data_IF_301587825689
#
_entry.id   IF_301587825689
#
_cell.length_a   1.000
_cell.length_b   1.000
_cell.length_c   1.000
_cell.angle_alpha   90.00
_cell.angle_beta   90.00
_cell.angle_gamma   90.00
#
_symmetry.space_group_name_H-M   'P 1'
#
loop_
_entity.id
_entity.type
_entity.pdbx_description
1 polymer ?
#
# COMPACT_ATOMS: atom_id res chain seq x y z
N UNK A 1 74.35 65.03 20.34
CA UNK A 1 74.45 64.17 18.91
C UNK A 1 73.64 62.81 19.48
N UNK A 2 72.45 62.26 19.57
CA UNK A 2 71.35 62.44 18.71
C UNK A 2 71.25 61.32 17.61
N UNK A 3 70.86 60.01 17.92
CA UNK A 3 70.62 59.70 17.20
C UNK A 3 69.47 58.51 17.56
N UNK A 4 68.19 58.75 18.04
CA UNK A 4 67.05 57.48 18.29
C UNK A 4 66.78 56.51 16.74
N UNK A 5 66.36 55.42 17.05
CA UNK A 5 66.54 54.53 15.74
C UNK A 5 65.13 54.10 16.08
N UNK A 6 64.12 54.86 15.04
CA UNK A 6 62.67 54.31 14.87
C UNK A 6 62.14 53.39 14.27
N UNK A 7 61.56 52.41 15.20
CA UNK A 7 60.64 51.01 15.05
C UNK A 7 59.41 50.86 14.26
N UNK A 8 59.36 50.26 13.30
CA UNK A 8 57.99 50.11 12.14
C UNK A 8 56.72 49.78 13.24
N UNK A 9 56.24 50.70 13.04
CA UNK A 9 54.71 50.38 14.07
C UNK A 9 53.85 49.96 13.01
N UNK A 10 53.95 48.10 13.52
CA UNK A 10 53.26 47.54 12.35
C UNK A 10 51.48 48.02 13.06
N UNK A 11 50.94 48.82 12.27
CA UNK A 11 49.25 48.76 12.20
C UNK A 11 48.65 47.48 12.36
N UNK A 12 48.02 46.73 12.80
CA UNK A 12 46.69 45.54 13.00
C UNK A 12 45.85 46.60 12.83
N UNK A 13 45.11 46.32 11.18
CA UNK A 13 44.08 46.36 10.89
C UNK A 13 42.68 45.39 12.19
N UNK A 14 42.14 46.34 12.70
CA UNK A 14 41.24 45.41 13.62
C UNK A 14 40.07 45.57 12.67
N UNK A 15 39.78 44.63 11.94
CA UNK A 15 38.50 43.99 11.30
C UNK A 15 37.36 44.66 12.20
N UNK A 16 36.56 46.03 12.70
CA UNK A 16 35.68 45.89 13.40
C UNK A 16 34.74 45.56 12.63
N UNK A 17 33.64 44.84 13.36
CA UNK A 17 31.91 43.87 12.42
C UNK A 17 31.46 45.18 12.46
N UNK A 18 30.78 46.16 11.73
CA UNK A 18 29.53 46.92 12.25
C UNK A 18 28.90 46.43 12.97
N UNK A 19 28.63 47.11 13.77
CA UNK A 19 27.11 46.87 14.41
C UNK A 19 25.89 46.42 13.79
N UNK A 20 25.97 47.80 12.60
CA UNK A 20 24.46 46.90 11.66
C UNK A 20 24.97 46.08 10.45
N UNK A 21 26.14 45.24 10.84
CA UNK A 21 26.60 44.23 9.69
C UNK A 21 26.26 42.84 10.82
N UNK A 22 26.59 43.17 11.79
CA UNK A 22 25.68 42.23 13.05
C UNK A 22 24.56 41.70 13.29
N UNK A 23 24.04 42.99 13.76
CA UNK A 23 22.65 42.95 13.76
C UNK A 23 21.68 42.58 12.63
N UNK A 24 22.11 42.85 11.40
CA UNK A 24 21.73 42.24 9.96
C UNK A 24 21.93 40.84 9.92
N UNK A 25 22.85 40.00 10.14
CA UNK A 25 23.42 39.07 10.26
C UNK A 25 22.59 38.02 11.27
N UNK A 26 22.05 38.56 12.70
CA UNK A 26 21.80 37.96 13.85
C UNK A 26 20.08 37.92 13.38
N UNK A 27 19.80 38.90 12.56
CA UNK A 27 18.14 39.10 12.37
C UNK A 27 18.11 38.03 10.88
N UNK A 28 18.69 38.21 9.87
CA UNK A 28 18.84 37.26 8.66
C UNK A 28 18.54 35.88 9.35
N UNK A 29 19.46 35.37 10.57
CA UNK A 29 19.62 33.97 10.70
C UNK A 29 17.92 33.96 11.11
N UNK A 30 18.14 34.56 12.04
CA UNK A 30 16.28 34.64 13.08
C UNK A 30 15.25 34.32 11.76
N UNK A 31 15.06 34.85 10.75
CA UNK A 31 14.00 34.88 9.60
C UNK A 31 14.28 33.20 9.02
N UNK A 32 15.42 33.12 8.82
CA UNK A 32 15.89 31.90 8.02
C UNK A 32 14.97 30.67 9.23
N UNK A 33 15.35 31.03 10.28
CA UNK A 33 15.31 29.54 11.16
C UNK A 33 14.05 29.83 11.43
N UNK A 34 13.09 30.84 11.75
CA UNK A 34 11.37 30.70 11.54
C UNK A 34 11.18 30.39 10.43
N UNK A 35 11.57 30.69 9.05
CA UNK A 35 11.17 30.40 8.04
C UNK A 35 11.01 29.09 7.80
N UNK A 36 12.51 28.51 8.22
CA UNK A 36 12.58 26.92 8.05
C UNK A 36 11.50 26.12 9.13
N UNK A 37 11.18 26.46 10.17
CA UNK A 37 10.99 25.91 11.23
C UNK A 37 9.33 25.89 10.92
N UNK A 38 8.61 26.79 9.99
CA UNK A 38 7.55 26.78 9.34
C UNK A 38 7.54 25.63 7.83
N UNK A 39 8.23 25.85 6.99
CA UNK A 39 8.08 25.49 5.57
C UNK A 39 8.59 24.08 5.46
N UNK A 40 9.97 23.77 6.31
CA UNK A 40 10.24 22.07 6.49
C UNK A 40 8.72 21.45 6.73
N UNK A 41 8.46 21.14 7.63
CA UNK A 41 6.87 20.66 8.46
C UNK A 41 5.72 20.56 6.60
N UNK A 42 5.57 21.83 6.29
CA UNK A 42 4.52 21.97 4.99
C UNK A 42 5.35 21.17 3.77
N UNK A 43 6.42 21.68 3.36
CA UNK A 43 6.88 20.68 2.35
C UNK A 43 6.98 19.21 2.60
N UNK A 44 7.52 18.87 3.51
CA UNK A 44 7.44 17.65 4.16
C UNK A 44 5.92 16.64 4.01
N UNK A 45 4.96 17.47 4.66
CA UNK A 45 3.60 17.22 4.48
C UNK A 45 3.44 16.95 3.01
N UNK A 46 3.76 17.95 2.24
CA UNK A 46 3.39 17.96 0.61
C UNK A 46 3.89 16.85 -0.24
N UNK A 47 5.21 16.61 0.43
CA UNK A 47 6.03 16.08 -0.38
C UNK A 47 5.79 14.33 0.27
N UNK A 48 5.62 14.11 1.44
CA UNK A 48 5.53 12.95 1.64
C UNK A 48 4.59 11.58 1.37
N UNK A 49 3.40 11.87 0.14
CA UNK A 49 2.55 11.19 -0.15
C UNK A 49 3.67 10.06 -1.41
N UNK A 50 4.56 11.38 -1.75
CA UNK A 50 5.32 11.17 -3.06
C UNK A 50 6.48 10.10 -2.57
N UNK A 51 6.96 10.70 -1.08
CA UNK A 51 8.44 9.33 -0.47
C UNK A 51 8.10 8.08 -0.10
N UNK A 52 7.08 7.90 0.06
CA UNK A 52 6.83 6.94 0.97
C UNK A 52 5.38 6.17 0.16
N UNK A 53 5.73 4.68 0.12
CA UNK A 53 4.46 3.61 -1.05
C UNK A 53 3.70 3.93 0.29
N UNK A 54 2.16 4.59 0.15
CA UNK A 54 1.32 4.69 0.16
C UNK A 54 0.16 3.65 0.48
N UNK A 55 0.26 3.59 -1.51
CA UNK A 55 -1.08 2.61 -1.88
C UNK A 55 -0.88 1.07 -1.58
N UNK A 56 -0.21 0.36 -0.26
CA UNK A 56 0.00 -0.81 -0.18
C UNK A 56 -1.47 -1.07 0.52
N UNK A 57 -1.98 -2.35 0.29
CA UNK A 57 -2.93 -3.03 0.61
C UNK A 57 -2.64 -3.55 1.78
N UNK A 58 -3.12 -3.67 2.97
CA UNK A 58 -2.68 -4.52 4.18
C UNK A 58 -3.25 -5.90 4.27
N UNK A 59 -3.16 -6.67 5.22
CA UNK A 59 -3.75 -7.71 5.20
C UNK A 59 -4.68 -7.62 6.30
N UNK A 60 -5.74 -8.03 5.74
CA UNK A 60 -7.18 -8.57 6.23
C UNK A 60 -7.36 -9.49 7.07
N UNK A 61 -7.85 -9.71 8.19
CA UNK A 61 -8.43 -10.75 8.79
C UNK A 61 -9.06 -11.54 8.04
N UNK A 62 -9.29 -12.83 8.26
CA UNK A 62 -10.78 -13.49 7.32
C UNK A 62 -11.24 -14.31 8.68
N UNK A 63 -11.02 -15.12 9.18
CA UNK A 63 -11.59 -15.65 10.50
C UNK A 63 -10.63 -16.83 11.12
N UNK A 64 -10.88 -17.25 12.15
CA UNK A 64 -10.38 -18.32 12.76
C UNK A 64 -10.22 -19.88 11.92
N UNK A 65 -9.04 -20.45 11.94
CA UNK A 65 -8.89 -21.62 11.07
C UNK A 65 -9.57 -22.87 11.34
N UNK A 66 -10.05 -23.12 12.61
CA UNK A 66 -10.97 -23.57 12.79
C UNK A 66 -12.63 -24.04 11.94
N UNK A 67 -12.71 -22.38 11.89
CA UNK A 67 -14.13 -22.55 11.22
C UNK A 67 -13.82 -23.06 9.59
N UNK A 68 -12.77 -22.83 8.91
CA UNK A 68 -12.58 -23.56 7.65
C UNK A 68 -12.02 -24.09 7.33
N UNK A 69 -11.78 -25.09 8.63
CA UNK A 69 -11.02 -26.79 8.61
C UNK A 69 -11.73 -28.05 7.96
N UNK A 70 -13.26 -27.85 8.19
CA UNK A 70 -14.50 -28.60 8.09
C UNK A 70 -15.37 -27.60 6.74
N UNK A 71 -15.11 -27.11 5.92
CA UNK A 71 -16.18 -27.08 4.53
C UNK A 71 -15.55 -27.97 3.99
N UNK A 72 -16.96 -28.25 3.27
CA UNK A 72 -17.15 -29.64 1.81
C UNK A 72 -17.16 -28.43 0.84
N UNK A 73 -17.96 -27.24 0.84
CA UNK A 73 -17.88 -26.23 -0.28
C UNK A 73 -17.15 -25.00 0.00
N UNK A 74 -16.89 -24.07 -1.32
CA UNK A 74 -16.69 -22.93 -1.08
C UNK A 74 -17.18 -21.64 -0.59
N UNK A 75 -16.94 -20.88 0.85
CA UNK A 75 -17.52 -20.01 1.63
C UNK A 75 -17.84 -18.94 1.08
N UNK A 76 -18.38 -17.79 0.72
CA UNK A 76 -18.24 -16.52 0.61
C UNK A 76 -17.87 -16.00 2.07
N UNK A 77 -17.22 -15.09 2.06
CA UNK A 77 -16.39 -14.30 3.18
C UNK A 77 -16.69 -12.74 2.55
N UNK A 78 -16.91 -11.94 3.68
CA UNK A 78 -16.25 -10.34 3.30
C UNK A 78 -15.76 -9.90 4.42
N UNK A 79 -14.73 -9.45 3.72
CA UNK A 79 -13.42 -8.88 4.73
C UNK A 79 -13.34 -7.32 4.57
N UNK A 80 -12.91 -7.06 5.55
CA UNK A 80 -12.16 -5.53 5.55
C UNK A 80 -11.42 -5.33 4.98
N UNK A 81 -10.64 -4.48 4.00
CA UNK A 81 -9.98 -3.67 3.30
C UNK A 81 -9.78 -2.63 3.70
N UNK A 82 -8.68 -2.18 4.54
CA UNK A 82 -8.31 -1.41 4.26
C UNK A 82 -6.52 -0.94 3.50
N UNK A 83 -6.89 0.26 2.76
CA UNK A 83 -6.48 1.09 2.04
C UNK A 83 -5.69 2.37 2.10
N UNK A 84 -4.75 2.57 2.38
CA UNK A 84 -3.76 3.89 2.66
C UNK A 84 -3.80 4.54 1.51
N UNK A 85 -4.28 5.89 1.36
CA UNK A 85 -4.07 6.45 0.27
C UNK A 85 -3.36 8.27 0.54
N UNK A 86 -2.51 8.58 0.52
CA UNK A 86 -1.27 9.79 0.95
C UNK A 86 -1.79 9.53 2.28
N UNK A 87 -2.25 10.91 3.25
CA UNK A 87 -3.03 10.98 4.38
C UNK A 87 -4.33 10.15 4.57
N UNK A 88 -5.74 9.24 3.48
CA UNK A 88 -6.43 8.83 4.00
C UNK A 88 -6.34 7.89 4.27
N UNK A 89 -7.49 6.77 5.00
CA UNK A 89 -7.53 5.75 5.14
C UNK A 89 -8.64 5.16 4.41
N UNK A 90 -9.11 4.46 4.09
CA UNK A 90 -10.48 4.06 3.15
C UNK A 90 -10.89 2.76 3.69
N UNK A 91 -11.73 2.33 4.27
CA UNK A 91 -12.05 0.92 4.91
C UNK A 91 -13.13 0.55 3.82
N UNK A 92 -13.16 -0.59 3.12
CA UNK A 92 -13.87 -1.28 1.85
C UNK A 92 -14.28 -2.46 2.14
N UNK A 93 -14.94 -2.96 2.17
CA UNK A 93 -15.86 -4.43 2.33
C UNK A 93 -15.97 -4.85 1.05
N UNK A 94 -14.95 -6.24 0.91
CA UNK A 94 -15.33 -6.92 -0.66
C UNK A 94 -15.18 -8.69 -0.25
N UNK A 95 -15.89 -9.11 -1.16
CA UNK A 95 -16.04 -10.63 -0.76
C UNK A 95 -14.81 -11.22 -1.48
N UNK A 96 -14.70 -12.37 -0.53
CA UNK A 96 -14.12 -13.81 -1.54
C UNK A 96 -13.96 -14.69 -0.76
N UNK A 97 -13.84 -15.89 -1.53
CA UNK A 97 -14.17 -17.12 -1.55
C UNK A 97 -13.07 -18.00 -0.33
N UNK A 98 -13.53 -18.62 0.47
CA UNK A 98 -12.13 -19.47 1.05
C UNK A 98 -12.94 -21.02 0.52
N UNK A 99 -11.93 -21.69 -0.25
CA UNK A 99 -11.88 -23.28 -0.58
C UNK A 99 -11.96 -24.18 0.51
N UNK A 100 -12.32 -25.24 0.40
CA UNK A 100 -12.08 -26.40 1.40
C UNK A 100 -11.09 -26.49 1.45
N UNK A 101 -10.24 -26.79 2.39
CA UNK A 101 -9.11 -26.93 2.50
C UNK A 101 -8.14 -28.69 1.85
N UNK A 102 -7.17 -28.63 0.84
CA UNK A 102 -6.61 -29.68 0.13
C UNK A 102 -5.18 -29.81 0.45
N UNK A 103 -4.95 -30.74 1.30
CA UNK A 103 -4.11 -31.27 1.94
C UNK A 103 -3.64 -30.47 2.89
N UNK A 104 -4.61 -29.80 3.90
CA UNK A 104 -4.12 -28.78 4.80
C UNK A 104 -3.96 -27.19 4.48
N UNK A 105 -3.97 -27.11 2.96
CA UNK A 105 -3.40 -25.53 2.63
C UNK A 105 -4.91 -25.02 1.93
N UNK A 106 -5.37 -23.94 2.57
CA UNK A 106 -6.43 -23.01 2.28
C UNK A 106 -5.89 -22.22 1.67
N UNK A 107 -6.90 -22.38 0.72
CA UNK A 107 -6.55 -21.12 -0.42
C UNK A 107 -7.90 -20.00 -0.49
N UNK A 108 -7.75 -19.41 -1.18
CA UNK A 108 -8.66 -17.90 -1.26
C UNK A 108 -8.63 -17.69 -2.66
N UNK A 109 -9.73 -17.72 -3.26
CA UNK A 109 -10.31 -17.58 -4.63
C UNK A 109 -11.13 -15.51 -4.39
N UNK A 110 -10.33 -15.18 -5.54
CA UNK A 110 -11.19 -13.96 -5.61
C UNK A 110 -12.88 -13.73 -6.64
N UNK A 111 -13.69 -13.56 -6.22
CA UNK A 111 -15.33 -13.39 -7.02
C UNK A 111 -15.36 -12.91 -8.18
N UNK A 112 -13.87 -12.19 -8.34
CA UNK A 112 -14.18 -11.06 -9.63
C UNK A 112 -13.77 -12.09 -11.06
N UNK A 113 -14.44 -12.30 -12.26
CA UNK A 113 -14.60 -12.62 -13.17
C UNK A 113 -13.46 -12.64 -13.79
N UNK A 114 -12.38 -12.76 -14.17
CA UNK A 114 -10.81 -12.52 -15.23
C UNK A 114 -11.47 -11.86 -16.71
N UNK A 115 -12.48 -12.43 -17.21
CA UNK A 115 -13.25 -11.65 -18.62
C UNK A 115 -13.51 -10.30 -17.65
N UNK A 116 -13.98 -9.86 -17.93
CA UNK A 116 -14.51 -8.46 -17.30
C UNK A 116 -14.76 -7.54 -15.93
N UNK A 117 -14.29 -8.84 -15.14
CA UNK A 117 -14.55 -7.64 -13.63
C UNK A 117 -15.91 -8.40 -12.98
N UNK A 118 -16.67 -8.57 -13.19
CA UNK A 118 -18.34 -9.28 -12.64
C UNK A 118 -17.85 -10.11 -11.73
N UNK A 119 -19.06 -9.78 -10.47
CA UNK A 119 -18.86 -10.71 -9.18
C UNK A 119 -19.30 -12.23 -9.69
N UNK A 120 -18.66 -13.20 -9.17
CA UNK A 120 -18.98 -14.62 -9.58
C UNK A 120 -19.61 -15.39 -8.49
N UNK A 121 -21.02 -15.83 -8.71
CA UNK A 121 -21.65 -16.45 -7.64
C UNK A 121 -21.05 -17.85 -7.34
N UNK A 122 -21.40 -18.54 -6.26
CA UNK A 122 -21.29 -19.98 -6.39
C UNK A 122 -22.80 -20.40 -6.52
N UNK A 123 -22.57 -21.64 -7.04
CA UNK A 123 -23.62 -22.50 -7.34
C UNK A 123 -23.90 -23.74 -6.70
N UNK A 124 -24.87 -23.74 -5.84
CA UNK A 124 -24.88 -24.79 -4.93
C UNK A 124 -25.48 -25.88 -5.81
N UNK A 125 -26.20 -26.17 -6.53
CA UNK A 125 -26.61 -27.08 -7.14
C UNK A 125 -26.01 -27.97 -8.10
N UNK A 126 -25.34 -27.38 -8.89
CA UNK A 126 -24.18 -27.21 -9.95
C UNK A 126 -22.60 -27.99 -9.50
N UNK A 127 -22.42 -26.97 -8.06
CA UNK A 127 -21.53 -27.22 -7.40
C UNK A 127 -20.06 -26.40 -8.48
N UNK A 128 -20.23 -25.28 -8.89
CA UNK A 128 -19.38 -24.38 -9.51
C UNK A 128 -20.19 -23.20 -9.56
N UNK A 129 -18.57 -22.13 -9.97
CA UNK A 129 -18.65 -21.05 -9.72
C UNK A 129 -19.45 -19.95 -11.24
N UNK A 130 -20.28 -19.44 -11.57
CA UNK A 130 -21.18 -18.96 -12.87
C UNK A 130 -21.50 -17.93 -13.10
N UNK A 131 -20.56 -17.29 -13.78
CA UNK A 131 -20.57 -15.70 -13.70
C UNK A 131 -21.87 -15.53 -14.87
N UNK A 132 -22.94 -14.43 -13.93
CA UNK A 132 -24.23 -14.36 -14.89
C UNK A 132 -23.75 -13.28 -15.90
N UNK A 133 -22.68 -12.59 -16.11
CA UNK A 133 -22.85 -11.65 -17.05
C UNK A 133 -23.07 -12.39 -18.67
N UNK A 134 -21.60 -13.75 -18.74
CA UNK A 134 -21.62 -14.02 -20.10
C UNK A 134 -20.99 -15.33 -19.52
N UNK A 135 -21.87 -15.66 -18.28
CA UNK A 135 -21.39 -17.47 -18.23
C UNK A 135 -20.42 -18.23 -18.86
N UNK A 136 -18.99 -17.26 -17.97
CA UNK A 136 -18.07 -17.80 -17.67
C UNK A 136 -18.28 -18.86 -16.07
N UNK A 137 -18.28 -20.43 -16.45
CA UNK A 137 -18.10 -21.02 -15.69
C UNK A 137 -16.84 -21.67 -15.29
N UNK A 138 -16.57 -21.85 -14.01
CA UNK A 138 -15.41 -22.24 -13.05
C UNK A 138 -15.89 -23.76 -12.49
N UNK A 139 -15.14 -24.56 -12.10
CA UNK A 139 -14.89 -25.56 -11.51
C UNK A 139 -14.86 -25.22 -9.71
N UNK A 140 -15.27 -25.81 -8.71
CA UNK A 140 -15.31 -25.77 -7.67
C UNK A 140 -13.61 -25.25 -7.07
N UNK A 141 -12.18 -25.11 -7.92
CA UNK A 141 -11.41 -24.96 -7.44
C UNK A 141 -10.91 -23.58 -8.01
N UNK A 142 -11.85 -22.91 -8.78
CA UNK A 142 -11.35 -21.92 -9.88
C UNK A 142 -11.09 -22.31 -11.24
N UNK A 143 -10.76 -23.66 -11.41
CA UNK A 143 -10.10 -23.61 -12.81
C UNK A 143 -11.56 -23.42 -13.94
N UNK A 144 -11.33 -22.71 -15.21
CA UNK A 144 -12.10 -22.56 -16.13
C UNK A 144 -12.61 -23.28 -16.85
N UNK A 145 -13.82 -23.54 -16.88
CA UNK A 145 -14.47 -24.96 -17.46
C UNK A 145 -14.62 -24.07 -18.85
N UNK A 146 -15.24 -22.97 -18.81
CA UNK A 146 -15.83 -22.31 -20.09
C UNK A 146 -16.24 -21.39 -20.99
N UNK A 147 -16.75 -20.73 -21.18
CA UNK A 147 -17.02 -19.63 -21.61
C UNK A 147 -16.09 -18.04 -21.64
N UNK A 148 -15.97 -17.33 -21.74
CA UNK A 148 -14.81 -15.94 -22.19
C UNK A 148 -14.21 -15.70 -21.67
N UNK A 149 -13.84 -16.11 -20.77
CA UNK A 149 -12.70 -15.78 -19.54
C UNK A 149 -11.70 -16.82 -20.12
N UNK A 150 -10.18 -15.80 -20.08
CA UNK A 150 -8.87 -16.11 -20.71
C UNK A 150 -8.20 -16.93 -19.67
N UNK A 151 -9.08 -17.21 -18.55
CA UNK A 151 -7.68 -18.26 -17.44
C UNK A 151 -9.17 -18.18 -15.95
N UNK A 152 -8.25 -19.44 -15.41
CA UNK A 152 -9.28 -19.73 -14.27
C UNK A 152 -9.29 -18.23 -13.49
N UNK A 153 -10.08 -18.76 -12.15
CA UNK A 153 -10.33 -17.60 -10.98
C UNK A 153 -9.01 -17.03 -10.20
N UNK A 154 -8.99 -16.08 -10.02
CA UNK A 154 -7.83 -15.56 -9.09
C UNK A 154 -7.67 -15.66 -7.89
N UNK A 155 -6.22 -16.49 -7.18
CA UNK A 155 -5.71 -16.68 -6.30
C UNK A 155 -5.46 -15.54 -5.48
N UNK A 156 -5.86 -15.15 -4.17
CA UNK A 156 -5.35 -14.37 -3.31
C UNK A 156 -3.76 -15.11 -2.59
N UNK A 157 -3.23 -13.72 -2.33
CA UNK A 157 -2.19 -14.66 -1.25
C UNK A 157 -2.83 -14.69 0.02
N UNK A 158 -2.87 -15.90 0.78
CA UNK A 158 -3.23 -16.06 2.39
C UNK A 158 -1.85 -16.56 3.34
N UNK A 159 -1.97 -16.05 4.43
CA UNK A 159 -1.11 -16.71 5.70
C UNK A 159 -1.95 -16.82 6.66
N UNK A 160 -1.21 -18.18 7.73
CA UNK A 160 -2.18 -18.35 8.63
C UNK A 160 -0.99 -17.62 9.79
N UNK A 161 -1.62 -16.98 10.59
CA UNK A 161 -0.84 -16.19 11.88
C UNK A 161 -1.49 -16.30 13.10
N UNK A 162 -1.01 -17.28 14.00
CA UNK A 162 -1.68 -16.97 15.59
C UNK A 162 -3.12 -17.38 15.44
N UNK A 163 -3.66 -18.55 14.28
CA UNK A 163 -4.23 -19.25 14.29
C UNK A 163 -5.16 -18.76 13.21
N UNK A 164 -5.07 -17.35 12.97
CA UNK A 164 -5.64 -16.71 12.16
C UNK A 164 -5.86 -16.34 10.90
N UNK A 165 -6.98 -17.00 9.73
CA UNK A 165 -6.55 -16.69 8.42
C UNK A 165 -6.13 -15.43 7.90
N UNK A 166 -5.47 -14.86 7.36
CA UNK A 166 -5.36 -13.28 6.88
C UNK A 166 -4.76 -13.82 5.19
N UNK A 167 -5.70 -12.58 4.59
CA UNK A 167 -5.28 -12.37 3.10
C UNK A 167 -5.30 -11.11 2.95
N UNK A 168 -4.27 -11.09 1.84
CA UNK A 168 -3.86 -9.65 1.05
C UNK A 168 -4.42 -9.67 -0.40
N UNK A 169 -5.87 -8.82 0.24
CA UNK A 169 -6.77 -8.17 -1.20
C UNK A 169 -5.89 -7.67 -2.51
N UNK A 170 -5.98 -8.57 -3.65
CA UNK A 170 -4.68 -7.68 -4.83
C UNK A 170 -6.46 -7.76 -5.95
N UNK A 171 -5.96 -6.66 -6.48
CA UNK A 171 -7.13 -6.53 -8.26
C UNK A 171 -5.97 -7.37 -8.80
N UNK A 172 -6.27 -7.81 -9.81
CA UNK A 172 -5.87 -7.85 -11.42
C UNK A 172 -5.79 -7.83 -12.52
N UNK A 173 -4.83 -7.68 -13.46
CA UNK A 173 -5.80 -7.26 -15.14
C UNK A 173 -6.96 -8.20 -15.42
N UNK A 174 -7.85 -7.63 -15.90
CA UNK A 174 -8.76 -8.60 -16.23
C UNK A 174 -8.71 -8.52 -17.95
N UNK A 175 -9.15 -9.46 -19.08
CA UNK A 175 -9.04 -9.91 -20.48
C UNK A 175 -7.37 -10.43 -20.77
N UNK A 176 -6.42 -10.42 -19.76
CA UNK A 176 -5.45 -11.52 -20.12
C UNK A 176 -5.19 -12.62 -19.71
N UNK A 177 -4.82 -13.63 -20.22
CA UNK A 177 -4.19 -15.24 -20.47
C UNK A 177 -3.53 -15.50 -19.01
N UNK A 178 -2.59 -14.48 -18.42
CA UNK A 178 -1.82 -14.16 -16.95
C UNK A 178 -2.30 -13.87 -16.00
N UNK A 179 -1.88 -14.03 -14.80
CA UNK A 179 -2.32 -13.30 -13.61
C UNK A 179 -1.24 -12.04 -12.99
N UNK A 180 -1.68 -11.02 -13.65
CA UNK A 180 -1.18 -10.04 -13.35
C UNK A 180 -1.42 -8.92 -12.45
N UNK A 181 -1.09 -8.81 -11.28
CA UNK A 181 -1.73 -8.74 -10.01
C UNK A 181 -1.48 -6.74 -10.18
N UNK A 182 -2.20 -5.83 -10.58
CA UNK A 182 -2.36 -4.57 -10.14
C UNK A 182 -1.65 -3.77 -9.08
N UNK A 183 -0.53 -3.63 -9.05
CA UNK A 183 0.23 -2.80 -8.10
C UNK A 183 0.02 -1.39 -6.75
#
# INVERSE_FOLDING_TARGET
MSEAGDAPTISREEDSVSRRSFLGVLLGFGTVVMGAALAVPLIRFALHPLLTKTTEIGWSDVGKIDEFASLTAPTKRLIKVEQRDAWRKIISEKAIYVLPPKSGTLRILSPICPHLGCSIPWNETKQEFICPCHVAVFAKDGALISGPARRSMDELNSKVEDGMLKVRYQYFRQLIPQKEALS
#
